data_IF_653028292693
#
_entry.id   IF_653028292693
#
_cell.length_a   1.000
_cell.length_b   1.000
_cell.length_c   1.000
_cell.angle_alpha   90.00
_cell.angle_beta   90.00
_cell.angle_gamma   90.00
#
_symmetry.space_group_name_H-M   'P 1'
#
loop_
_entity.id
_entity.type
_entity.pdbx_description
1 polymer ?
#
# COMPACT_ATOMS: atom_id res chain seq x y z
N UNK A 1 25.57 -7.36 -26.79
CA UNK A 1 24.09 -6.81 -26.81
C UNK A 1 24.44 -5.35 -26.50
N UNK A 2 24.65 -4.06 -27.59
CA UNK A 2 24.63 -2.76 -27.32
C UNK A 2 23.18 -2.18 -27.03
N UNK A 3 23.27 -1.52 -25.89
CA UNK A 3 22.11 -1.48 -25.04
C UNK A 3 22.41 0.38 -25.30
N UNK A 4 21.17 1.05 -26.43
CA UNK A 4 21.02 2.41 -26.80
C UNK A 4 20.00 2.90 -25.52
N UNK A 5 21.26 3.47 -24.95
CA UNK A 5 20.55 4.31 -24.22
C UNK A 5 20.99 6.03 -24.36
N UNK A 6 19.63 6.24 -24.15
CA UNK A 6 19.09 7.73 -24.55
C UNK A 6 19.02 8.77 -23.33
N UNK A 7 19.83 9.63 -23.14
CA UNK A 7 19.96 10.62 -22.34
C UNK A 7 18.37 11.12 -21.51
N UNK A 8 17.21 11.11 -22.54
CA UNK A 8 15.50 11.74 -22.45
C UNK A 8 15.12 10.99 -21.67
N UNK A 9 15.66 9.86 -20.98
CA UNK A 9 14.90 8.63 -20.44
C UNK A 9 14.82 9.38 -18.62
N UNK A 10 14.00 10.49 -18.35
CA UNK A 10 13.79 10.75 -16.86
C UNK A 10 13.57 9.86 -15.60
N UNK A 11 13.06 8.33 -16.54
CA UNK A 11 12.79 7.34 -15.37
C UNK A 11 13.50 5.62 -15.95
N UNK A 12 14.07 5.38 -15.06
CA UNK A 12 14.74 4.32 -15.41
C UNK A 12 12.89 3.45 -15.67
N UNK A 13 12.71 2.52 -16.80
CA UNK A 13 11.65 1.61 -16.67
C UNK A 13 12.07 0.16 -16.10
N UNK A 14 12.05 0.20 -14.95
CA UNK A 14 11.93 -1.23 -13.79
C UNK A 14 10.67 -1.44 -14.07
N UNK A 15 10.59 -3.02 -14.40
CA UNK A 15 9.54 -3.29 -14.32
C UNK A 15 9.19 -3.55 -12.44
N UNK A 16 9.00 -2.93 -11.41
CA UNK A 16 8.78 -3.23 -9.97
C UNK A 16 7.75 -2.00 -9.51
N UNK A 17 7.18 -1.30 -10.77
CA UNK A 17 6.08 -0.65 -10.20
C UNK A 17 4.85 -1.35 -10.73
N UNK A 18 4.14 -1.98 -9.29
CA UNK A 18 3.59 -3.19 -9.50
C UNK A 18 2.23 -2.30 -9.31
N UNK A 19 1.44 -2.25 -10.23
CA UNK A 19 0.08 -1.56 -10.54
C UNK A 19 -1.19 -2.76 -10.39
N UNK A 20 -1.56 -2.84 -9.64
CA UNK A 20 -2.88 -3.87 -9.41
C UNK A 20 -3.51 -3.29 -10.72
N UNK A 21 -4.28 -4.27 -11.57
CA UNK A 21 -5.82 -4.12 -11.86
C UNK A 21 -6.89 -3.35 -11.74
N UNK A 22 -7.19 -2.85 -12.75
CA UNK A 22 -8.15 -1.76 -12.15
C UNK A 22 -9.42 -2.43 -11.69
N UNK A 23 -9.85 -3.91 -11.36
CA UNK A 23 -10.98 -4.47 -10.83
C UNK A 23 -10.47 -4.65 -9.45
N UNK A 24 -9.03 -4.07 -9.01
CA UNK A 24 -8.94 -5.01 -8.11
C UNK A 24 -9.25 -4.09 -6.66
N UNK A 25 -9.31 -4.91 -5.64
CA UNK A 25 -10.23 -4.71 -4.47
C UNK A 25 -9.34 -3.48 -3.84
N UNK A 26 -8.14 -3.30 -3.72
CA UNK A 26 -7.53 -2.13 -3.06
C UNK A 26 -7.76 -0.81 -3.52
N UNK A 27 -8.57 -0.43 -4.77
CA UNK A 27 -9.29 0.43 -5.32
C UNK A 27 -9.98 0.64 -4.50
N UNK A 28 -11.18 0.12 -4.39
CA UNK A 28 -12.20 0.17 -3.33
C UNK A 28 -12.07 0.57 -2.29
N UNK A 29 -11.22 -0.04 -1.60
CA UNK A 29 -10.51 0.28 -0.06
C UNK A 29 -9.60 1.36 0.43
N UNK A 30 -8.76 1.64 -1.11
CA UNK A 30 -8.14 2.84 -0.71
C UNK A 30 -9.32 4.02 -0.90
N UNK A 31 -10.37 4.28 -1.36
CA UNK A 31 -11.47 5.26 -1.77
C UNK A 31 -12.54 5.21 -0.85
N UNK A 32 -12.95 3.97 -0.21
CA UNK A 32 -13.48 4.14 1.19
C UNK A 32 -12.99 5.10 2.37
N UNK A 33 -11.82 4.39 2.36
CA UNK A 33 -11.13 5.17 3.44
C UNK A 33 -10.41 6.71 3.04
N UNK A 34 -10.04 6.84 1.96
CA UNK A 34 -10.27 7.79 1.95
C UNK A 34 -11.42 8.67 2.04
N UNK A 35 -11.99 8.41 1.75
CA UNK A 35 -13.86 9.26 2.02
C UNK A 35 -14.19 9.67 3.98
N UNK A 36 -13.32 8.92 4.56
CA UNK A 36 -13.24 8.79 5.78
C UNK A 36 -12.30 10.27 6.30
N UNK A 37 -13.44 10.95 6.84
CA UNK A 37 -12.46 12.09 7.68
C UNK A 37 -12.04 11.47 8.74
N UNK A 38 -10.40 11.41 9.04
CA UNK A 38 -9.71 10.95 10.36
C UNK A 38 -9.04 12.59 10.52
N UNK A 39 -9.26 12.93 12.06
CA UNK A 39 -8.46 13.88 12.70
C UNK A 39 -7.73 13.49 13.34
N UNK A 40 -6.36 13.86 13.20
CA UNK A 40 -5.13 13.23 13.75
C UNK A 40 -5.16 13.85 15.28
N UNK A 41 -5.91 13.41 16.38
CA UNK A 41 -6.02 13.78 17.34
C UNK A 41 -4.58 13.73 18.79
N UNK A 42 -3.70 13.13 17.89
CA UNK A 42 -2.74 12.52 18.49
C UNK A 42 -1.25 13.73 18.52
N UNK A 43 -1.58 14.09 20.28
CA UNK A 43 -0.79 15.03 20.86
C UNK A 43 0.59 14.40 20.92
N UNK A 44 1.26 13.20 21.15
CA UNK A 44 2.15 12.77 21.58
C UNK A 44 2.94 11.70 21.05
N UNK A 45 3.97 12.40 20.26
CA UNK A 45 5.24 11.38 19.60
C UNK A 45 5.17 9.99 19.03
N UNK A 46 5.03 10.15 17.39
CA UNK A 46 5.50 9.07 16.69
C UNK A 46 4.94 7.96 16.62
N UNK A 47 3.94 7.55 16.06
CA UNK A 47 3.61 6.58 15.28
C UNK A 47 4.50 6.37 13.94
N UNK A 48 4.68 4.82 13.67
CA UNK A 48 5.43 4.38 12.76
C UNK A 48 4.49 4.37 11.17
N UNK A 49 3.24 4.66 11.46
CA UNK A 49 2.18 4.69 10.13
C UNK A 49 1.57 5.39 10.45
N UNK A 50 0.21 6.19 9.49
CA UNK A 50 -0.61 7.14 9.78
C UNK A 50 -2.08 6.04 10.06
N UNK A 51 -3.14 6.17 10.99
CA UNK A 51 -4.06 5.58 11.13
C UNK A 51 -4.97 4.91 9.65
N UNK A 52 -4.79 6.15 8.86
CA UNK A 52 -5.40 5.74 7.59
C UNK A 52 -4.33 4.63 6.81
N UNK A 53 -3.40 4.25 6.86
CA UNK A 53 -2.57 3.27 6.03
C UNK A 53 -2.93 1.89 6.83
N UNK A 54 -2.67 1.86 8.45
CA UNK A 54 -2.86 0.69 8.86
C UNK A 54 -4.88 0.24 8.48
N UNK A 55 -5.39 1.14 8.17
CA UNK A 55 -7.02 0.79 8.06
C UNK A 55 -6.99 -0.37 6.88
N UNK A 56 -6.00 0.37 5.68
CA UNK A 56 -6.21 -0.07 4.08
C UNK A 56 -5.46 -1.41 4.57
N UNK A 57 -4.54 -1.41 5.25
CA UNK A 57 -3.79 -2.73 5.34
C UNK A 57 -4.89 -4.00 6.18
N UNK A 58 -5.62 -3.60 7.31
CA UNK A 58 -6.28 -4.42 7.68
C UNK A 58 -7.93 -4.83 6.90
N UNK A 59 -8.47 -3.83 6.32
CA UNK A 59 -9.68 -4.28 5.48
C UNK A 59 -9.19 -4.85 4.16
N UNK A 60 -7.91 -4.77 3.72
CA UNK A 60 -7.58 -5.60 2.27
C UNK A 60 -7.09 -7.12 3.42
N UNK A 61 -6.42 -7.16 4.38
CA UNK A 61 -6.25 -8.43 4.52
C UNK A 61 -7.57 -9.40 5.22
N UNK A 62 -8.66 -8.40 5.44
CA UNK A 62 -9.79 -9.05 5.80
C UNK A 62 -10.45 -9.46 4.34
N UNK A 63 -10.23 -9.17 3.23
CA UNK A 63 -10.91 -9.19 1.89
C UNK A 63 -9.88 -10.98 1.51
N UNK A 64 -8.96 -11.01 1.98
CA UNK A 64 -8.19 -12.41 1.95
C UNK A 64 -8.86 -13.15 3.04
N UNK A 65 -9.21 -12.98 4.22
CA UNK A 65 -9.65 -13.73 5.00
C UNK A 65 -8.72 -13.96 6.22
N UNK A 66 -7.72 -12.77 6.51
CA UNK A 66 -6.62 -12.90 7.16
C UNK A 66 -7.23 -11.77 8.42
N UNK A 67 -7.34 -12.95 9.77
CA UNK A 67 -7.95 -11.98 10.79
C UNK A 67 -7.47 -12.10 11.57
N UNK A 68 -6.35 -12.56 11.81
CA UNK A 68 -5.41 -12.80 12.96
C UNK A 68 -4.41 -11.71 13.21
N UNK A 69 -4.37 -11.00 13.94
CA UNK A 69 -3.47 -9.72 14.23
C UNK A 69 -1.56 -9.88 13.94
N UNK A 70 -1.02 -10.86 14.03
CA UNK A 70 -0.02 -12.09 13.98
C UNK A 70 0.14 -12.04 12.44
N UNK A 71 -1.10 -12.32 11.82
CA UNK A 71 -1.09 -12.84 10.69
C UNK A 71 -0.93 -11.80 9.41
N UNK A 72 -1.77 -10.93 9.79
CA UNK A 72 -1.94 -9.38 9.22
C UNK A 72 -0.75 -8.92 9.61
N UNK A 73 0.15 -9.29 10.33
CA UNK A 73 2.06 -8.67 10.49
C UNK A 73 2.32 -8.54 9.55
N UNK A 74 2.42 -10.12 9.45
CA UNK A 74 3.15 -11.36 8.53
C UNK A 74 3.30 -11.00 7.24
N UNK A 75 1.47 -10.68 7.02
CA UNK A 75 0.73 -10.85 5.72
C UNK A 75 1.59 -9.37 5.28
N UNK A 76 1.84 -7.89 5.77
CA UNK A 76 2.66 -6.92 5.77
C UNK A 76 4.11 -6.99 5.49
N UNK A 77 4.64 -7.94 6.11
CA UNK A 77 5.66 -8.06 5.98
C UNK A 77 6.02 -8.49 4.71
N UNK A 78 5.63 -9.39 3.57
CA UNK A 78 5.92 -10.13 3.05
C UNK A 78 5.83 -9.39 1.64
N UNK A 79 4.31 -8.15 1.91
CA UNK A 79 3.88 -7.79 1.04
C UNK A 79 4.62 -6.06 0.93
N UNK A 80 5.46 -5.76 1.65
CA UNK A 80 6.29 -4.11 1.47
C UNK A 80 6.50 -3.76 0.19
N UNK A 81 6.10 -4.45 -0.95
CA UNK A 81 6.50 -4.02 -2.25
C UNK A 81 5.09 -3.39 -3.10
N UNK A 82 4.01 -4.29 -2.45
CA UNK A 82 2.97 -3.61 -3.13
C UNK A 82 1.77 -2.68 -1.83
N UNK A 83 2.58 -2.14 -1.11
CA UNK A 83 2.00 -0.87 0.14
C UNK A 83 2.75 0.20 0.14
#
# INVERSE_FOLDING_TARGET
MYNNYSMNQLMLDIPTAYEPEENHPAYQINQLVESLDFTDEYTTGRYPYHPRLLLKLVLFAYTRGIRYGRMIERFADENKVAM
#
